data_IF_452232841890
#
_entry.id   IF_452232841890
#
_cell.length_a   1.000
_cell.length_b   1.000
_cell.length_c   1.000
_cell.angle_alpha   90.00
_cell.angle_beta   90.00
_cell.angle_gamma   90.00
#
_symmetry.space_group_name_H-M   'P 1'
#
loop_
_entity.id
_entity.type
_entity.pdbx_description
1 polymer ?
#
# COMPACT_ATOMS: atom_id res chain seq x y z
N UNK A 1 11.38 -4.91 -4.15
CA UNK A 1 12.83 -4.05 -4.59
C UNK A 1 13.34 -3.15 -3.35
N UNK A 2 12.63 -2.69 -2.17
CA UNK A 2 13.41 -2.63 -1.30
C UNK A 2 14.63 -3.45 -0.32
N UNK A 3 14.00 -4.74 -0.28
CA UNK A 3 15.04 -5.58 -0.03
C UNK A 3 16.42 -5.56 -0.82
N UNK A 4 15.77 -5.56 -2.22
CA UNK A 4 16.89 -5.59 -3.12
C UNK A 4 18.25 -4.05 -3.09
N UNK A 5 17.60 -3.22 -2.74
CA UNK A 5 18.34 -1.72 -3.02
C UNK A 5 18.50 -1.40 -4.01
N UNK A 6 16.75 -1.54 -4.72
CA UNK A 6 16.61 -0.80 -6.03
C UNK A 6 16.64 0.75 -5.90
N UNK A 7 18.05 0.92 -7.00
CA UNK A 7 17.72 2.69 -7.40
C UNK A 7 16.58 2.84 -7.91
N UNK A 8 15.97 3.98 -7.65
CA UNK A 8 14.87 4.81 -7.91
C UNK A 8 14.74 6.03 -8.53
N UNK A 9 13.72 6.68 -9.51
CA UNK A 9 14.19 8.28 -10.05
C UNK A 9 12.92 9.11 -9.42
N UNK A 10 13.26 9.70 -9.23
CA UNK A 10 11.66 11.07 -8.74
C UNK A 10 11.17 11.03 -9.62
N UNK A 11 9.80 11.53 -9.12
CA UNK A 11 8.51 11.47 -9.82
C UNK A 11 7.64 12.33 -9.39
N UNK A 12 6.37 13.38 -10.24
CA UNK A 12 5.09 13.82 -9.88
C UNK A 12 4.18 13.02 -9.98
N UNK A 13 3.36 13.23 -9.20
CA UNK A 13 1.53 13.14 -9.12
C UNK A 13 1.43 14.01 -10.10
N UNK A 14 1.42 15.09 -10.49
CA UNK A 14 0.70 16.15 -11.37
C UNK A 14 1.76 17.08 -11.37
N UNK A 15 1.68 17.48 -12.84
CA UNK A 15 1.89 18.72 -13.48
C UNK A 15 1.58 20.06 -12.89
N UNK A 16 1.12 20.31 -11.91
CA UNK A 16 0.73 21.46 -11.66
C UNK A 16 0.92 21.57 -9.86
N UNK A 17 1.37 22.76 -9.97
CA UNK A 17 2.00 23.07 -8.72
C UNK A 17 0.90 23.04 -7.37
N UNK A 18 1.46 22.30 -5.71
CA UNK A 18 1.06 22.51 -4.77
C UNK A 18 -0.41 21.38 -4.68
N UNK A 19 -0.29 20.27 -5.93
CA UNK A 19 -1.12 18.80 -5.60
C UNK A 19 -0.93 18.07 -5.36
N UNK A 20 0.22 18.00 -5.10
CA UNK A 20 1.50 16.34 -4.69
C UNK A 20 2.42 16.67 -4.34
N UNK A 21 3.41 16.39 -3.07
CA UNK A 21 4.70 16.13 -2.80
C UNK A 21 5.32 15.11 -3.84
N UNK A 22 6.87 15.30 -4.10
CA UNK A 22 7.34 14.42 -4.93
C UNK A 22 7.27 13.27 -4.62
N UNK A 23 7.15 12.01 -5.18
CA UNK A 23 7.56 10.83 -5.20
C UNK A 23 8.57 9.96 -5.70
N UNK A 24 9.01 8.32 -5.53
CA UNK A 24 9.98 7.74 -6.37
C UNK A 24 9.49 7.09 -7.42
N UNK A 25 9.72 6.49 -8.56
CA UNK A 25 9.18 5.56 -9.15
C UNK A 25 10.47 4.50 -9.25
N UNK A 26 9.75 3.08 -9.09
CA UNK A 26 10.70 2.34 -8.81
C UNK A 26 10.93 1.14 -10.21
N UNK A 27 11.48 1.35 -10.97
CA UNK A 27 11.81 0.82 -12.46
C UNK A 27 11.78 -1.00 -12.53
N UNK A 28 12.07 -1.67 -11.12
CA UNK A 28 11.58 -3.12 -10.99
C UNK A 28 9.97 -3.73 -11.31
N UNK A 29 9.18 -3.02 -10.57
CA UNK A 29 7.96 -3.30 -9.54
C UNK A 29 7.17 -1.98 -11.09
N UNK A 30 7.80 -0.95 -11.40
CA UNK A 30 7.15 0.06 -12.31
C UNK A 30 5.98 0.87 -11.26
N UNK A 31 5.80 1.00 -9.92
CA UNK A 31 5.47 1.89 -9.10
C UNK A 31 6.05 2.67 -8.50
N UNK A 32 4.67 3.80 -8.30
CA UNK A 32 5.10 5.08 -7.49
C UNK A 32 4.77 4.38 -5.65
N UNK A 33 5.88 5.22 -5.06
CA UNK A 33 6.21 5.02 -3.79
C UNK A 33 6.69 6.34 -2.46
N UNK A 34 6.17 6.68 -1.79
CA UNK A 34 6.68 7.79 -0.91
C UNK A 34 8.02 7.37 -0.55
N UNK A 35 8.97 8.56 -0.68
CA UNK A 35 10.00 8.82 -0.32
C UNK A 35 10.28 8.13 0.94
N UNK A 36 11.45 7.88 1.55
CA UNK A 36 11.95 7.24 3.03
C UNK A 36 12.40 8.74 3.54
N UNK A 37 13.02 9.40 3.10
CA UNK A 37 13.37 10.74 3.26
C UNK A 37 12.38 11.85 3.62
N UNK A 38 11.70 12.57 5.00
CA UNK A 38 10.96 13.63 4.52
C UNK A 38 11.28 14.92 4.19
N UNK A 39 12.76 15.31 4.15
CA UNK A 39 13.01 16.33 3.29
C UNK A 39 12.57 16.22 1.83
N UNK A 40 12.37 15.17 1.49
CA UNK A 40 11.62 15.08 -0.59
C UNK A 40 9.96 15.25 -0.09
N UNK A 41 9.50 14.64 0.77
CA UNK A 41 8.10 14.45 1.19
C UNK A 41 7.35 15.82 1.25
N UNK A 42 8.45 16.73 1.49
CA UNK A 42 8.30 19.09 1.54
C UNK A 42 8.62 18.96 0.04
N UNK A 43 8.90 18.32 -0.49
CA UNK A 43 9.20 19.05 -2.17
C UNK A 43 8.10 18.57 -3.26
N UNK A 44 7.62 19.89 -3.95
CA UNK A 44 6.48 19.94 -5.29
C UNK A 44 7.27 18.70 -5.99
N UNK A 45 6.21 18.20 -6.13
CA UNK A 45 6.56 16.72 -7.19
C UNK A 45 6.26 17.48 -8.64
N UNK A 46 5.23 18.49 -8.96
CA UNK A 46 5.63 19.36 -10.01
C UNK A 46 7.31 19.68 -10.46
N UNK A 47 7.63 19.73 -9.97
CA UNK A 47 9.09 20.07 -10.14
C UNK A 47 9.67 18.95 -11.23
N UNK A 48 9.59 17.87 -11.31
CA UNK A 48 9.90 16.41 -11.96
C UNK A 48 9.04 16.48 -12.76
N UNK A 49 8.08 16.48 -12.55
CA UNK A 49 6.42 16.37 -13.38
C UNK A 49 6.70 15.14 -13.63
N UNK A 50 4.80 14.55 -14.13
CA UNK A 50 4.81 12.99 -14.31
C UNK A 50 4.86 12.23 -15.14
N UNK A 51 5.93 12.43 -15.79
CA UNK A 51 6.73 11.80 -17.37
C UNK A 51 8.50 11.48 -17.11
N UNK A 52 8.68 12.20 -16.23
CA UNK A 52 10.49 12.27 -16.37
C UNK A 52 10.95 10.97 -16.12
N UNK A 53 10.53 10.06 -14.89
CA UNK A 53 11.28 9.02 -15.01
C UNK A 53 10.72 7.61 -15.99
N UNK A 54 9.36 7.98 -16.61
CA UNK A 54 9.12 7.32 -17.68
C UNK A 54 10.30 7.50 -19.14
N UNK A 55 10.20 8.85 -18.99
CA UNK A 55 10.95 8.92 -20.49
C UNK A 55 12.73 8.89 -20.24
N UNK A 56 13.02 8.44 -19.13
CA UNK A 56 14.41 8.23 -18.89
C UNK A 56 14.22 7.26 -19.39
N UNK A 57 13.56 6.12 -18.98
CA UNK A 57 13.53 4.29 -19.45
C UNK A 57 13.51 4.58 -20.89
N UNK A 58 12.58 5.31 -21.37
CA UNK A 58 12.29 5.19 -23.04
C UNK A 58 13.46 5.90 -23.66
N UNK A 59 14.23 6.28 -22.77
CA UNK A 59 15.43 7.03 -23.73
C UNK A 59 16.83 5.76 -23.70
N UNK A 60 16.70 5.24 -22.01
CA UNK A 60 17.88 4.59 -21.29
C UNK A 60 17.52 3.14 -21.04
N UNK A 61 16.92 2.69 -21.90
CA UNK A 61 16.09 1.60 -22.17
C UNK A 61 17.16 -0.05 -21.01
N UNK A 62 18.29 0.44 -21.70
CA UNK A 62 19.47 -0.34 -20.87
C UNK A 62 19.88 -0.94 -19.27
N UNK A 63 19.24 0.13 -19.15
CA UNK A 63 19.28 1.00 -17.52
C UNK A 63 17.86 0.36 -17.07
N UNK A 64 16.55 -0.03 -17.64
CA UNK A 64 16.03 -0.83 -17.11
C UNK A 64 15.56 -1.95 -16.69
N UNK A 65 16.42 -2.38 -15.22
CA UNK A 65 15.88 -3.51 -14.47
C UNK A 65 15.11 -4.95 -15.35
N UNK A 66 15.80 -6.45 -15.57
CA UNK A 66 15.37 -7.24 -16.29
C UNK A 66 13.89 -7.99 -15.07
N UNK A 67 14.42 -7.87 -13.72
CA UNK A 67 14.35 -8.90 -12.48
C UNK A 67 12.97 -8.33 -12.41
N UNK A 68 12.37 -8.86 -12.79
CA UNK A 68 10.89 -8.96 -11.78
C UNK A 68 10.86 -9.22 -10.04
N UNK A 69 10.11 -8.30 -9.16
CA UNK A 69 10.22 -8.47 -7.57
C UNK A 69 9.21 -9.73 -7.55
N UNK A 70 9.58 -10.96 -7.10
CA UNK A 70 9.24 -11.80 -6.19
C UNK A 70 8.00 -11.44 -5.35
N UNK A 71 7.19 -11.40 -5.38
CA UNK A 71 6.07 -11.26 -4.74
C UNK A 71 6.05 -11.72 -3.40
N UNK A 72 5.85 -11.03 -2.15
CA UNK A 72 6.30 -11.83 -0.39
C UNK A 72 5.16 -12.96 -0.26
N UNK A 73 6.17 -14.49 -0.05
CA UNK A 73 5.15 -15.41 0.41
C UNK A 73 5.39 -15.36 2.19
N UNK A 74 3.96 -15.21 2.62
CA UNK A 74 3.88 -15.18 4.35
C UNK A 74 3.93 -16.96 4.79
N UNK A 75 4.89 -16.79 5.89
CA UNK A 75 5.01 -18.27 6.66
C UNK A 75 4.94 -17.82 7.71
N UNK A 76 4.35 -18.61 8.45
CA UNK A 76 4.63 -18.52 9.92
C UNK A 76 5.30 -20.00 10.27
N UNK A 77 6.38 -20.33 11.07
CA UNK A 77 7.49 -21.26 11.42
C UNK A 77 7.49 -22.09 10.06
N UNK A 78 7.95 -21.38 8.68
CA UNK A 78 8.27 -22.36 7.92
C UNK A 78 7.25 -22.40 6.64
N UNK A 79 6.08 -22.74 7.56
CA UNK A 79 4.65 -23.31 6.36
C UNK A 79 4.23 -22.19 5.76
N UNK A 80 3.54 -22.00 4.37
CA UNK A 80 3.12 -21.06 3.62
C UNK A 80 1.52 -20.68 4.22
N UNK A 81 1.04 -19.66 4.73
CA UNK A 81 -0.34 -19.47 5.19
C UNK A 81 -1.47 -19.59 3.89
N UNK A 82 -2.31 -20.53 4.23
CA UNK A 82 -2.99 -20.89 3.27
C UNK A 82 -4.11 -20.00 3.07
N UNK A 83 -5.17 -19.43 1.64
CA UNK A 83 -5.57 -18.63 1.18
C UNK A 83 -7.10 -18.36 1.94
N UNK A 84 -7.18 -19.72 2.28
CA UNK A 84 -8.65 -19.80 3.04
C UNK A 84 -8.58 -19.34 4.58
N UNK A 85 -7.74 -18.63 4.80
CA UNK A 85 -7.07 -18.58 6.30
C UNK A 85 -7.60 -16.83 6.27
N UNK A 86 -7.37 -15.92 5.23
CA UNK A 86 -8.44 -14.54 5.34
C UNK A 86 -9.76 -14.62 5.05
N UNK A 87 -10.34 -15.86 3.93
CA UNK A 87 -11.90 -16.04 4.19
C UNK A 87 -12.43 -16.55 5.24
N UNK A 88 -11.68 -17.19 6.28
CA UNK A 88 -12.30 -17.66 7.79
C UNK A 88 -12.42 -16.25 8.37
N UNK A 89 -11.00 -15.86 9.11
CA UNK A 89 -10.74 -15.11 9.55
C UNK A 89 -11.72 -13.36 9.17
N UNK A 90 -12.14 -12.88 8.08
CA UNK A 90 -13.13 -12.71 7.55
C UNK A 90 -14.67 -12.85 8.13
N UNK A 91 -15.21 -14.15 8.20
CA UNK A 91 -16.36 -14.43 8.28
C UNK A 91 -16.68 -14.59 9.73
N UNK A 92 -15.47 -15.01 10.87
CA UNK A 92 -15.49 -14.82 12.03
C UNK A 92 -15.67 -13.38 12.59
N UNK A 93 -14.80 -12.41 12.24
CA UNK A 93 -15.14 -11.36 12.52
C UNK A 93 -16.49 -10.93 12.74
N UNK A 94 -16.98 -11.03 11.13
CA UNK A 94 -18.42 -10.59 10.72
C UNK A 94 -19.54 -11.81 11.72
N UNK A 95 -18.98 -12.72 12.13
CA UNK A 95 -19.95 -13.49 13.04
C UNK A 95 -19.85 -12.96 14.43
N UNK A 96 -18.55 -12.52 15.18
CA UNK A 96 -18.58 -11.90 16.35
C UNK A 96 -19.24 -10.28 16.40
N UNK A 97 -18.82 -9.66 15.34
CA UNK A 97 -19.42 -8.12 15.11
C UNK A 97 -21.56 -8.49 15.03
N UNK A 98 -21.55 -9.41 14.32
CA UNK A 98 -23.48 -9.55 14.65
C UNK A 98 -23.79 -10.13 15.89
N UNK A 99 -22.99 -11.08 16.63
CA UNK A 99 -23.17 -11.36 17.88
C UNK A 99 -22.81 -10.45 18.86
N UNK A 100 -21.95 -9.21 18.85
CA UNK A 100 -21.85 -8.20 19.97
C UNK A 100 -23.18 -7.21 19.64
N UNK A 101 -23.59 -7.12 18.22
CA UNK A 101 -24.67 -6.09 18.49
C UNK A 101 -26.02 -7.55 18.48
N UNK A 102 -26.19 -7.71 18.42
CA UNK A 102 -27.15 -8.59 19.14
C UNK A 102 -27.48 -8.44 20.45
N UNK A 103 -26.25 -8.78 21.20
CA UNK A 103 -25.95 -8.86 22.24
C UNK A 103 -26.50 -7.10 23.02
N UNK A 104 -26.46 -6.02 22.28
CA UNK A 104 -26.15 -4.84 22.65
C UNK A 104 -27.90 -4.57 22.00
N UNK A 105 -28.16 -5.27 21.28
CA UNK A 105 -29.94 -5.02 21.38
C UNK A 105 -30.59 -5.79 22.76
N UNK A 106 -30.07 -6.92 23.07
CA UNK A 106 -30.77 -7.34 23.90
C UNK A 106 -30.48 -6.91 25.68
N UNK A 107 -29.83 -6.47 25.03
CA UNK A 107 -29.31 -5.45 27.11
C UNK A 107 -30.07 -3.88 27.13
N UNK A 108 -30.26 -3.38 25.94
CA UNK A 108 -31.21 -1.68 25.62
C UNK A 108 -32.39 -2.35 25.87
N UNK A 109 -32.82 -3.35 25.94
CA UNK A 109 -34.62 -3.77 26.13
C UNK A 109 -34.84 -4.15 27.68
N UNK A 110 -33.58 -4.52 28.52
CA UNK A 110 -33.72 -4.88 29.67
C UNK A 110 -33.33 -3.87 30.64
N UNK A 111 -33.25 -2.71 30.24
CA UNK A 111 -33.20 -1.69 30.93
C UNK A 111 -34.19 -0.65 31.44
N UNK A 112 -35.24 -0.82 30.72
CA UNK A 112 -36.65 -0.26 30.61
C UNK A 112 -37.55 -0.74 31.16
N UNK A 113 -37.30 -2.06 31.70
CA UNK A 113 -38.62 -3.29 32.71
C UNK A 113 -38.32 -3.45 34.00
N UNK A 114 -37.59 -2.05 34.39
CA UNK A 114 -37.52 -1.98 35.91
C UNK A 114 -37.70 -0.72 36.69
N UNK A 115 -39.04 -0.04 36.41
CA UNK A 115 -39.79 0.80 37.52
C UNK A 115 -41.13 0.47 37.81
#
# INVERSE_FOLDING_TARGET
CENQNQAVLPIGQSDILRQSAAKVYCPACREIYFPRSTRLECLDGAYFGTSFAHLFFLTYQHMQPTILPQPFVPKLYGFKIHKSVKENLKKQKEATQRKIMNWEATESGTRSAGA
#
